data_IF_968234559861
#
_entry.id   IF_968234559861
#
_cell.length_a   1.000
_cell.length_b   1.000
_cell.length_c   1.000
_cell.angle_alpha   90.00
_cell.angle_beta   90.00
_cell.angle_gamma   90.00
#
_symmetry.space_group_name_H-M   'P 1'
#
loop_
_entity.id
_entity.type
_entity.pdbx_description
1 polymer ?
#
# COMPACT_ATOMS: atom_id res chain seq x y z
N UNK A 1 35.17 16.59 20.42
CA UNK A 1 35.00 15.39 20.13
C UNK A 1 36.62 14.93 19.68
N UNK A 2 37.65 15.57 19.51
CA UNK A 2 39.06 15.14 19.35
C UNK A 2 39.76 14.48 20.10
N UNK A 3 39.17 14.51 21.63
CA UNK A 3 40.14 14.47 22.79
C UNK A 3 39.20 12.74 22.86
N UNK A 4 37.96 12.42 22.75
CA UNK A 4 37.34 11.10 22.86
C UNK A 4 37.82 10.43 21.62
N UNK A 5 38.36 10.87 20.34
CA UNK A 5 38.79 10.13 19.51
C UNK A 5 40.21 9.66 19.58
N UNK A 6 40.74 10.64 20.11
CA UNK A 6 42.49 9.83 21.12
C UNK A 6 42.14 8.94 21.87
N UNK A 7 41.47 9.00 23.24
CA UNK A 7 41.09 7.96 23.57
C UNK A 7 40.92 6.45 22.95
N UNK A 8 39.90 6.72 21.90
CA UNK A 8 39.90 5.43 21.62
C UNK A 8 40.53 5.38 20.95
N UNK A 9 41.89 6.20 19.71
CA UNK A 9 42.92 5.43 19.39
C UNK A 9 43.71 4.79 20.39
N UNK A 10 44.07 5.24 21.29
CA UNK A 10 45.08 4.73 22.16
C UNK A 10 44.54 3.59 22.81
N UNK A 11 43.41 3.25 23.13
CA UNK A 11 42.64 1.89 23.54
C UNK A 11 42.81 0.92 22.13
N UNK A 12 42.75 1.10 21.06
CA UNK A 12 42.59 0.48 20.01
C UNK A 12 44.49 0.29 19.28
N UNK A 13 45.20 1.02 19.63
CA UNK A 13 46.49 0.87 19.54
C UNK A 13 47.17 0.08 20.38
N UNK A 14 46.26 -0.12 22.17
CA UNK A 14 47.01 -0.78 22.95
C UNK A 14 46.44 -2.39 23.24
N UNK A 15 45.22 -2.33 22.74
CA UNK A 15 44.50 -3.64 22.67
C UNK A 15 44.75 -4.42 21.16
N UNK A 16 45.27 -4.10 20.07
CA UNK A 16 45.97 -4.34 19.45
C UNK A 16 47.52 -5.28 19.11
N UNK A 17 48.66 -4.31 20.39
CA UNK A 17 49.72 -4.70 20.59
C UNK A 17 49.64 -6.21 22.08
N UNK A 18 48.31 -5.94 22.49
CA UNK A 18 48.28 -6.86 23.79
C UNK A 18 47.86 -8.09 22.71
N UNK A 19 46.75 -8.15 22.03
CA UNK A 19 46.45 -9.53 21.00
C UNK A 19 47.33 -10.20 20.43
N UNK A 20 48.36 -9.29 19.70
CA UNK A 20 49.75 -10.09 19.40
C UNK A 20 50.54 -10.45 20.45
N UNK A 21 50.86 -9.95 21.71
CA UNK A 21 51.06 -10.62 22.85
C UNK A 21 51.02 -12.32 22.82
N UNK A 22 49.46 -12.23 22.95
CA UNK A 22 48.63 -13.08 23.76
C UNK A 22 48.60 -14.46 22.72
N UNK A 23 48.70 -14.00 21.03
CA UNK A 23 48.87 -14.81 20.45
C UNK A 23 50.21 -15.63 20.11
N UNK A 24 50.92 -14.67 20.39
CA UNK A 24 52.44 -15.27 20.76
C UNK A 24 52.72 -16.35 21.94
N UNK A 25 51.91 -16.16 22.39
CA UNK A 25 51.41 -16.95 23.85
C UNK A 25 51.32 -18.42 24.13
N UNK A 26 50.02 -18.09 22.71
CA UNK A 26 49.04 -19.11 22.69
C UNK A 26 47.86 -19.29 23.72
N UNK A 27 47.92 -18.20 24.07
CA UNK A 27 46.46 -17.55 25.01
C UNK A 27 45.15 -17.80 24.02
N UNK A 28 44.07 -17.89 24.10
CA UNK A 28 42.88 -17.44 23.40
C UNK A 28 42.21 -15.98 24.08
N UNK A 29 42.32 -15.28 23.33
CA UNK A 29 41.71 -13.93 23.70
C UNK A 29 40.31 -13.71 23.85
N UNK A 30 40.13 -14.04 22.55
CA UNK A 30 37.92 -14.05 21.87
C UNK A 30 37.11 -14.83 22.87
N UNK A 31 36.38 -14.48 23.49
CA UNK A 31 35.13 -14.96 23.73
C UNK A 31 34.47 -15.78 23.26
N UNK A 32 34.05 -16.91 23.38
CA UNK A 32 33.29 -17.97 22.87
C UNK A 32 31.93 -17.83 22.60
N UNK A 33 31.00 -17.76 21.82
CA UNK A 33 29.60 -17.61 21.46
C UNK A 33 28.75 -17.94 22.46
N UNK A 34 29.41 -19.27 22.71
CA UNK A 34 28.59 -20.09 23.45
C UNK A 34 28.63 -20.17 25.16
N UNK A 35 29.95 -19.88 25.55
CA UNK A 35 30.49 -19.59 26.99
C UNK A 35 29.14 -18.82 27.72
N UNK A 36 27.87 -18.92 28.40
CA UNK A 36 27.18 -18.20 28.71
C UNK A 36 27.80 -18.11 30.63
N UNK A 37 28.42 -17.22 30.91
CA UNK A 37 28.98 -16.22 31.56
C UNK A 37 27.73 -14.88 32.21
N UNK A 38 27.99 -14.84 33.50
CA UNK A 38 27.51 -13.29 34.21
C UNK A 38 27.88 -12.36 33.55
N UNK A 39 28.02 -11.10 32.88
CA UNK A 39 27.93 -9.61 32.52
C UNK A 39 28.23 -9.12 33.31
N UNK A 40 29.07 -7.61 33.43
CA UNK A 40 29.61 -6.68 34.21
C UNK A 40 27.61 -5.79 33.94
N UNK A 41 27.11 -6.10 32.89
CA UNK A 41 25.65 -5.67 32.88
C UNK A 41 24.69 -6.71 32.63
N UNK A 42 23.37 -6.82 32.89
CA UNK A 42 22.19 -7.50 32.92
C UNK A 42 21.43 -7.77 31.57
N UNK A 43 21.43 -8.55 30.58
CA UNK A 43 21.02 -8.45 29.09
C UNK A 43 19.21 -7.70 29.49
N UNK A 44 18.23 -7.84 30.59
CA UNK A 44 17.48 -7.12 30.72
C UNK A 44 18.03 -5.52 30.45
N UNK A 45 19.51 -4.73 31.22
CA UNK A 45 19.24 -3.60 31.16
C UNK A 45 19.56 -3.48 29.68
N UNK A 46 20.69 -4.57 28.88
CA UNK A 46 20.63 -4.38 27.39
C UNK A 46 19.76 -4.37 26.65
N UNK A 47 18.62 -4.97 26.59
CA UNK A 47 18.04 -4.92 25.56
C UNK A 47 16.94 -3.38 26.50
N UNK A 48 16.40 -3.02 27.20
CA UNK A 48 16.31 -1.60 27.14
C UNK A 48 17.07 -0.58 26.40
N UNK A 49 18.20 -0.65 26.57
CA UNK A 49 19.57 0.10 25.53
C UNK A 49 19.18 -0.13 24.51
N UNK A 50 19.04 -1.36 23.52
CA UNK A 50 18.67 -2.05 22.51
C UNK A 50 17.31 -1.44 21.87
N UNK A 51 16.36 -1.17 22.79
CA UNK A 51 15.38 -0.72 22.50
C UNK A 51 15.09 0.91 22.05
N UNK A 52 15.91 1.57 22.68
CA UNK A 52 15.93 2.82 23.19
C UNK A 52 17.25 3.27 21.23
N UNK A 53 18.06 2.57 21.20
CA UNK A 53 18.75 2.90 19.78
C UNK A 53 17.45 2.41 18.76
N UNK A 54 16.52 1.06 18.74
CA UNK A 54 15.65 1.13 17.60
C UNK A 54 14.54 2.23 17.59
N UNK A 55 14.00 3.09 18.93
CA UNK A 55 13.20 3.53 18.61
C UNK A 55 13.91 4.90 17.89
N UNK A 56 14.85 5.42 18.31
CA UNK A 56 15.74 7.06 18.16
C UNK A 56 15.82 6.44 15.94
N UNK A 57 15.80 5.00 15.83
CA UNK A 57 16.55 5.06 14.25
C UNK A 57 15.04 5.12 13.58
N UNK A 58 13.76 4.34 13.79
CA UNK A 58 12.49 4.40 13.92
C UNK A 58 12.09 5.91 13.93
N UNK A 59 12.29 6.55 14.68
CA UNK A 59 12.29 7.95 14.78
C UNK A 59 12.71 8.95 13.50
N UNK A 60 13.64 8.38 13.08
CA UNK A 60 14.49 9.50 12.38
C UNK A 60 13.94 8.88 10.46
N UNK A 61 14.23 7.32 10.43
CA UNK A 61 13.17 6.94 9.33
C UNK A 61 11.75 7.40 9.51
N UNK A 62 11.12 7.94 9.93
CA UNK A 62 9.47 8.02 9.81
C UNK A 62 9.85 9.72 9.77
N UNK A 63 10.63 10.55 10.36
CA UNK A 63 11.05 11.93 9.72
C UNK A 63 11.21 11.81 8.39
N UNK A 64 12.27 11.19 7.55
CA UNK A 64 13.02 11.05 6.31
C UNK A 64 11.56 10.39 5.53
N UNK A 65 10.82 9.63 5.90
CA UNK A 65 9.45 9.21 5.07
C UNK A 65 8.23 10.19 5.37
N UNK A 66 8.16 11.07 6.41
CA UNK A 66 7.24 12.15 6.23
C UNK A 66 7.21 13.35 5.03
N UNK A 67 9.19 13.68 5.56
CA UNK A 67 9.48 14.55 4.46
C UNK A 67 9.77 14.39 3.13
N UNK A 68 10.18 12.98 2.58
CA UNK A 68 9.65 12.65 0.89
C UNK A 68 7.88 12.52 1.08
N UNK A 69 7.54 11.62 1.64
CA UNK A 69 5.85 11.57 1.73
C UNK A 69 5.67 13.35 0.89
N UNK A 70 6.14 14.30 1.83
CA UNK A 70 5.43 15.73 1.47
C UNK A 70 6.36 16.16 -0.18
N UNK A 71 7.55 16.04 -0.44
CA UNK A 71 8.13 16.20 -1.20
C UNK A 71 7.35 15.51 -3.02
N UNK A 72 7.08 14.43 -2.37
CA UNK A 72 6.27 13.46 -3.44
C UNK A 72 4.43 13.86 -3.89
N UNK A 73 4.17 14.59 -2.91
CA UNK A 73 3.11 15.06 -3.20
C UNK A 73 3.06 16.53 -3.91
N UNK A 74 4.23 17.43 -3.28
CA UNK A 74 3.94 18.62 -3.67
C UNK A 74 4.22 18.31 -5.35
N UNK A 75 5.45 17.37 -5.75
CA UNK A 75 5.99 17.22 -7.33
C UNK A 75 4.80 16.11 -7.99
N UNK A 76 3.89 15.37 -6.91
CA UNK A 76 2.97 14.56 -7.83
C UNK A 76 2.01 15.10 -9.26
N UNK A 77 1.62 16.01 -9.25
CA UNK A 77 1.18 16.83 -10.02
C UNK A 77 1.99 16.95 -11.28
N UNK A 78 3.10 18.01 -11.05
CA UNK A 78 3.47 17.92 -12.10
C UNK A 78 4.20 16.60 -12.88
N UNK A 79 4.67 15.81 -12.15
CA UNK A 79 5.23 14.16 -12.49
C UNK A 79 4.27 14.12 -13.31
N UNK A 80 3.08 13.70 -12.73
CA UNK A 80 1.87 13.44 -13.91
C UNK A 80 1.62 13.95 -14.85
N UNK A 81 1.11 15.44 -15.26
CA UNK A 81 2.02 15.99 -16.23
C UNK A 81 2.57 15.61 -17.53
N UNK A 82 4.07 15.58 -17.11
CA UNK A 82 5.18 15.51 -17.34
C UNK A 82 4.84 13.98 -18.37
N UNK A 83 4.66 12.58 -17.79
CA UNK A 83 4.62 11.44 -17.77
C UNK A 83 3.59 11.61 -18.88
N UNK A 84 2.05 12.85 -18.74
CA UNK A 84 1.41 12.38 -19.81
C UNK A 84 1.75 13.34 -21.25
N UNK A 85 2.68 14.39 -21.33
CA UNK A 85 3.36 14.61 -22.07
C UNK A 85 4.27 14.08 -22.70
N UNK A 86 5.00 13.42 -22.16
CA UNK A 86 6.37 12.15 -22.43
C UNK A 86 5.29 10.67 -23.66
N UNK A 87 4.18 10.88 -22.82
CA UNK A 87 3.42 9.69 -23.21
C UNK A 87 2.60 9.72 -24.71
N UNK A 88 1.87 11.39 -24.72
CA UNK A 88 1.85 11.91 -26.09
C UNK A 88 2.94 12.19 -27.04
N UNK A 89 3.90 12.39 -26.68
CA UNK A 89 5.34 12.32 -27.73
C UNK A 89 5.76 11.21 -28.24
N UNK A 90 5.86 10.78 -27.07
CA UNK A 90 6.01 8.77 -27.74
C UNK A 90 5.26 8.90 -28.73
N UNK A 91 4.20 8.30 -28.79
CA UNK A 91 2.85 8.22 -29.30
C UNK A 91 3.04 8.89 -30.69
N UNK A 92 3.22 10.46 -30.47
CA UNK A 92 3.06 10.91 -31.68
C UNK A 92 4.88 10.52 -33.04
N UNK A 93 5.25 10.59 -32.50
CA UNK A 93 6.94 9.80 -32.57
C UNK A 93 6.73 8.19 -33.15
N UNK A 94 6.19 7.04 -32.77
CA UNK A 94 5.87 5.54 -32.92
C UNK A 94 4.74 6.11 -34.41
N UNK A 95 3.42 7.14 -33.99
CA UNK A 95 2.83 7.47 -35.20
C UNK A 95 3.58 7.86 -36.74
N UNK A 96 4.73 8.33 -36.54
CA UNK A 96 5.25 9.32 -37.35
C UNK A 96 6.35 8.38 -37.84
N UNK A 97 6.72 7.37 -37.38
CA UNK A 97 7.84 6.55 -37.85
C UNK A 97 6.80 5.66 -38.64
N UNK A 98 5.47 4.99 -38.26
CA UNK A 98 4.62 3.72 -38.80
C UNK A 98 4.15 4.47 -39.74
N UNK A 99 3.82 6.25 -39.99
CA UNK A 99 3.91 7.08 -41.56
C UNK A 99 4.57 6.89 -42.37
N UNK A 100 5.57 6.86 -41.69
CA UNK A 100 6.98 7.26 -42.72
C UNK A 100 7.19 6.11 -43.58
N UNK A 101 7.47 4.61 -42.46
CA UNK A 101 7.22 3.31 -43.14
C UNK A 101 6.42 3.18 -44.05
N UNK A 102 4.92 3.71 -43.79
CA UNK A 102 3.95 3.22 -44.86
C UNK A 102 4.24 3.58 -45.91
N UNK A 103 4.74 4.82 -45.97
CA UNK A 103 5.13 5.84 -47.06
C UNK A 103 6.38 5.26 -47.69
N UNK A 104 7.41 4.90 -47.00
CA UNK A 104 8.48 4.42 -48.04
C UNK A 104 8.13 3.16 -48.47
N UNK A 105 6.89 2.26 -47.86
CA UNK A 105 6.70 0.82 -48.31
C UNK A 105 6.23 1.13 -49.95
N UNK A 106 5.15 2.35 -49.59
CA UNK A 106 4.10 2.20 -50.98
C UNK A 106 5.28 3.08 -51.95
N UNK A 107 6.18 3.84 -51.90
CA UNK A 107 7.00 4.12 -52.97
C UNK A 107 8.36 2.97 -52.96
N UNK A 108 8.85 1.75 -51.92
CA UNK A 108 8.94 1.16 -52.70
C UNK A 108 7.91 0.45 -53.59
N UNK A 109 6.81 -0.09 -53.37
CA UNK A 109 5.95 -0.51 -54.29
C UNK A 109 4.82 -0.20 -55.14
N UNK A 110 5.21 1.15 -55.73
CA UNK A 110 5.14 1.44 -56.66
C UNK A 110 6.40 1.23 -57.60
N UNK A 111 7.26 0.57 -57.51
CA UNK A 111 8.19 0.01 -58.38
C UNK A 111 8.46 -1.34 -58.47
N UNK A 112 7.43 -2.13 -57.92
CA UNK A 112 7.08 -3.56 -57.88
C UNK A 112 6.13 -3.90 -57.67
N UNK A 113 5.16 -4.59 -58.48
CA UNK A 113 3.78 -5.00 -58.58
C UNK A 113 3.59 -5.79 -57.32
N UNK A 114 1.91 -5.44 -57.08
CA UNK A 114 1.01 -6.52 -56.29
C UNK A 114 0.58 -6.55 -55.10
N UNK A 115 -0.86 -5.66 -55.28
CA UNK A 115 -1.99 -6.27 -54.48
C UNK A 115 -2.47 -5.98 -52.98
N UNK A 116 -3.36 -5.59 -52.82
CA UNK A 116 -4.21 -5.71 -51.37
C UNK A 116 -3.59 -4.94 -50.19
N UNK A 117 -4.35 -3.96 -50.32
CA UNK A 117 -3.88 -2.96 -48.81
C UNK A 117 -5.64 -2.83 -48.57
N UNK A 118 -6.69 -2.09 -49.28
CA UNK A 118 -7.70 -1.70 -49.68
C UNK A 118 -8.78 -2.93 -48.92
N UNK A 119 -8.47 -4.08 -48.19
CA UNK A 119 -9.12 -5.23 -47.40
C UNK A 119 -9.20 -4.58 -46.10
N UNK A 120 -7.72 -4.31 -45.66
CA UNK A 120 -7.49 -4.61 -44.20
C UNK A 120 -8.33 -3.39 -43.38
N UNK A 121 -8.18 -2.28 -44.07
CA UNK A 121 -9.22 -0.77 -43.99
C UNK A 121 -10.85 -0.81 -43.83
N UNK A 122 -11.03 -1.97 -44.54
CA UNK A 122 -12.23 -2.14 -44.59
C UNK A 122 -12.88 -3.34 -43.05
N UNK A 123 -11.76 -4.29 -43.53
CA UNK A 123 -12.09 -5.07 -41.86
C UNK A 123 -11.90 -4.62 -40.72
N UNK A 124 -11.27 -3.38 -40.75
CA UNK A 124 -10.84 -3.02 -39.16
C UNK A 124 -12.31 -1.84 -38.81
N UNK A 125 -12.75 -1.31 -40.01
CA UNK A 125 -13.79 -0.31 -39.57
C UNK A 125 -14.92 -1.00 -39.61
N UNK A 126 -15.48 -2.35 -39.92
CA UNK A 126 -17.02 -2.87 -39.98
C UNK A 126 -17.09 -3.97 -38.71
N UNK A 127 -16.71 -4.28 -38.12
CA UNK A 127 -16.10 -4.81 -36.35
C UNK A 127 -16.00 -4.72 -35.08
N UNK A 128 -17.20 -3.62 -34.90
CA UNK A 128 -17.55 -3.50 -33.64
C UNK A 128 -18.83 -4.29 -33.36
N UNK A 129 -18.60 -5.52 -32.52
CA UNK A 129 -19.61 -6.27 -32.27
C UNK A 129 -20.80 -5.13 -31.37
N UNK A 130 -22.13 -5.73 -32.16
CA UNK A 130 -22.74 -4.49 -31.50
C UNK A 130 -23.34 -5.38 -30.16
N UNK A 131 -23.97 -4.80 -29.62
CA UNK A 131 -24.56 -5.39 -27.95
C UNK A 131 -25.30 -6.30 -28.12
N UNK A 132 -25.19 -7.65 -27.92
CA UNK A 132 -25.94 -9.14 -27.90
C UNK A 132 -27.55 -8.67 -27.63
N UNK A 133 -28.48 -9.29 -28.49
CA UNK A 133 -29.67 -9.20 -28.57
C UNK A 133 -30.31 -9.40 -27.01
N UNK A 134 -30.00 -10.09 -26.04
CA UNK A 134 -29.78 -11.14 -25.14
C UNK A 134 -29.58 -9.83 -24.09
N UNK A 135 -28.83 -9.19 -24.63
CA UNK A 135 -28.00 -7.98 -24.26
C UNK A 135 -29.10 -6.79 -23.84
N UNK A 136 -29.57 -6.40 -24.97
CA UNK A 136 -30.87 -5.59 -25.26
C UNK A 136 -31.62 -5.67 -24.56
N UNK A 137 -32.39 -6.70 -24.07
CA UNK A 137 -33.64 -7.49 -23.83
C UNK A 137 -33.98 -6.95 -22.16
N UNK A 138 -32.13 -7.41 -21.71
CA UNK A 138 -31.99 -7.19 -20.13
C UNK A 138 -31.82 -5.63 -19.71
N UNK A 139 -31.39 -5.04 -20.88
CA UNK A 139 -31.30 -3.39 -20.48
C UNK A 139 -32.60 -2.67 -20.56
N UNK A 140 -33.26 -3.12 -21.25
CA UNK A 140 -34.53 -3.01 -21.28
C UNK A 140 -35.65 -3.14 -20.12
N UNK A 141 -35.14 -4.19 -19.62
CA UNK A 141 -35.83 -4.88 -18.29
C UNK A 141 -35.28 -4.50 -17.39
N UNK A 142 -34.19 -4.45 -17.17
CA UNK A 142 -33.59 -4.26 -15.78
C UNK A 142 -32.87 -2.59 -15.76
N UNK A 143 -32.39 -1.99 -17.16
CA UNK A 143 -31.61 -0.84 -17.10
C UNK A 143 -30.54 -0.84 -17.59
N UNK A 144 -30.11 0.15 -18.34
CA UNK A 144 -28.46 -0.20 -18.53
C UNK A 144 -27.62 -0.44 -17.41
N UNK A 145 -26.83 -1.57 -16.92
CA UNK A 145 -26.72 -2.13 -15.99
C UNK A 145 -25.24 -1.46 -15.49
N UNK A 146 -25.08 0.08 -15.51
CA UNK A 146 -24.04 0.55 -15.10
C UNK A 146 -24.17 0.88 -13.31
N UNK A 147 -22.97 1.54 -12.62
CA UNK A 147 -23.17 1.60 -11.66
C UNK A 147 -24.19 2.36 -10.77
N UNK A 148 -25.11 1.23 -10.26
CA UNK A 148 -26.61 1.53 -9.49
C UNK A 148 -26.28 2.78 -8.64
N UNK A 149 -26.62 3.91 -8.80
CA UNK A 149 -26.68 5.16 -7.92
C UNK A 149 -25.14 5.48 -7.24
N UNK A 150 -24.15 6.04 -7.59
CA UNK A 150 -23.00 6.63 -6.64
C UNK A 150 -23.22 7.54 -5.75
N UNK A 151 -24.73 8.25 -6.24
CA UNK A 151 -25.14 9.02 -5.26
C UNK A 151 -26.28 8.38 -3.93
N UNK A 152 -26.75 7.68 -4.39
CA UNK A 152 -27.62 6.76 -3.26
C UNK A 152 -26.32 6.76 -1.88
N UNK A 153 -25.39 6.19 -1.93
CA UNK A 153 -24.25 6.19 -1.14
C UNK A 153 -23.48 7.30 -0.41
N UNK A 154 -24.15 8.63 -1.05
CA UNK A 154 -23.34 10.04 -1.10
C UNK A 154 -24.10 10.33 0.08
N UNK A 155 -23.84 10.95 1.06
CA UNK A 155 -24.35 11.97 2.31
C UNK A 155 -24.57 13.15 1.61
N UNK A 156 -25.75 13.29 1.82
CA UNK A 156 -26.56 14.74 1.33
C UNK A 156 -26.76 15.83 2.08
N UNK A 157 -26.50 16.93 2.06
CA UNK A 157 -26.69 18.09 3.05
C UNK A 157 -27.44 17.85 4.26
N UNK A 158 -28.42 17.45 3.45
CA UNK A 158 -29.56 16.72 4.54
C UNK A 158 -29.22 15.87 5.71
N UNK A 159 -28.68 15.04 5.10
CA UNK A 159 -28.38 13.70 5.92
C UNK A 159 -26.93 13.78 7.09
N UNK A 160 -25.93 14.93 6.79
CA UNK A 160 -25.09 15.70 7.41
C UNK A 160 -25.60 16.09 8.74
N UNK A 161 -26.32 16.74 8.74
CA UNK A 161 -27.25 18.01 9.90
C UNK A 161 -28.18 16.76 10.43
N UNK A 162 -28.59 15.71 10.52
CA UNK A 162 -30.19 15.01 10.61
C UNK A 162 -29.34 14.77 12.07
N UNK A 163 -29.37 15.12 13.36
CA UNK A 163 -29.20 14.51 14.61
C UNK A 163 -30.45 14.30 15.43
N UNK A 164 -31.73 13.90 14.84
CA UNK A 164 -32.65 13.23 15.47
C UNK A 164 -32.63 11.86 15.66
N UNK A 165 -32.23 11.18 15.31
CA UNK A 165 -31.77 10.05 15.67
C UNK A 165 -31.05 9.66 17.26
N UNK A 166 -29.73 11.01 16.99
CA UNK A 166 -28.74 10.83 18.48
C UNK A 166 -29.21 10.97 19.82
N UNK A 167 -29.42 10.02 20.47
CA UNK A 167 -30.29 10.29 21.81
C UNK A 167 -28.50 10.45 22.91
N UNK A 168 -28.33 11.22 23.44
CA UNK A 168 -27.23 11.28 24.53
C UNK A 168 -27.52 10.64 25.69
N UNK A 169 -29.18 10.21 25.88
CA UNK A 169 -29.29 9.03 26.89
C UNK A 169 -29.51 7.98 26.52
N UNK A 170 -29.80 7.01 25.27
CA UNK A 170 -29.90 6.09 24.74
C UNK A 170 -28.86 4.86 25.38
N UNK A 171 -27.72 5.12 24.95
CA UNK A 171 -26.50 3.89 25.42
C UNK A 171 -26.23 3.49 26.61
N UNK A 172 -27.41 3.29 27.58
CA UNK A 172 -27.19 2.73 29.02
C UNK A 172 -28.70 2.21 29.14
N UNK A 173 -29.76 2.31 28.75
CA UNK A 173 -30.68 2.34 29.60
C UNK A 173 -31.32 0.95 28.86
N UNK A 174 -31.23 0.06 27.80
CA UNK A 174 -32.03 -1.16 27.73
C UNK A 174 -31.27 -1.94 28.10
N UNK A 175 -30.67 -2.25 29.43
CA UNK A 175 -30.56 -3.54 29.61
C UNK A 175 -31.20 -3.90 31.01
N UNK A 176 -32.46 -3.57 31.33
CA UNK A 176 -32.69 -3.45 31.98
C UNK A 176 -34.77 -3.55 32.28
N UNK A 177 -35.16 -3.61 30.99
CA UNK A 177 -36.21 -3.47 30.40
C UNK A 177 -37.40 -4.82 29.95
N UNK A 178 -36.41 -6.00 30.45
CA UNK A 178 -37.08 -7.51 29.59
C UNK A 178 -36.77 -8.49 30.72
N UNK A 179 -37.06 -7.98 31.90
CA UNK A 179 -37.24 -9.37 33.05
C UNK A 179 -39.20 -9.75 33.48
N UNK A 180 -39.67 -10.18 32.37
CA UNK A 180 -40.84 -10.45 32.18
C UNK A 180 -41.67 -11.48 31.07
N UNK A 181 -42.00 -12.37 30.95
CA UNK A 181 -42.35 -13.01 29.96
C UNK A 181 -41.98 -14.38 29.32
N UNK A 182 -42.69 -15.67 29.79
CA UNK A 182 -42.64 -16.94 29.19
C UNK A 182 -42.99 -17.16 27.99
N UNK A 183 -42.19 -17.80 26.69
CA UNK A 183 -42.44 -18.10 26.05
C UNK A 183 -41.67 -18.82 25.01
N UNK A 184 -42.04 -20.32 24.57
CA UNK A 184 -40.74 -20.89 24.04
C UNK A 184 -39.75 -20.49 22.71
N UNK A 185 -38.79 -20.73 22.89
CA UNK A 185 -37.73 -20.50 22.08
C UNK A 185 -37.60 -21.39 20.76
N UNK A 186 -37.72 -20.57 19.63
CA UNK A 186 -37.81 -21.46 18.18
C UNK A 186 -36.37 -20.73 17.82
N UNK A 187 -35.74 -21.90 17.56
CA UNK A 187 -34.13 -22.04 17.07
C UNK A 187 -33.52 -21.61 15.82
N UNK A 188 -33.57 -20.30 16.03
CA UNK A 188 -32.55 -19.78 14.63
C UNK A 188 -31.24 -20.23 14.57
N UNK A 189 -30.45 -20.58 14.32
CA UNK A 189 -28.56 -20.18 15.02
C UNK A 189 -28.10 -18.92 14.42
N UNK A 190 -26.87 -18.99 15.11
CA UNK A 190 -26.44 -17.47 15.39
C UNK A 190 -26.66 -16.71 14.23
N UNK A 191 -27.51 -15.72 14.12
CA UNK A 191 -27.51 -14.50 12.69
C UNK A 191 -25.83 -14.04 12.35
N UNK A 192 -24.87 -13.89 11.42
CA UNK A 192 -24.17 -13.53 11.10
C UNK A 192 -23.87 -12.10 11.56
N UNK A 193 -23.14 -11.27 12.38
CA UNK A 193 -23.27 -9.90 12.26
C UNK A 193 -22.82 -9.32 10.72
N UNK A 194 -23.81 -8.11 10.87
CA UNK A 194 -23.60 -7.34 9.80
C UNK A 194 -22.23 -7.07 9.36
N UNK A 195 -21.88 -6.36 8.16
CA UNK A 195 -20.19 -6.43 7.30
C UNK A 195 -19.48 -5.53 8.20
N UNK A 196 -20.44 -4.31 8.50
CA UNK A 196 -20.10 -2.44 9.76
C UNK A 196 -19.26 -3.72 10.93
N UNK A 197 -20.11 -4.70 11.85
CA UNK A 197 -19.60 -5.23 13.29
C UNK A 197 -18.44 -6.20 12.70
N UNK A 198 -18.35 -6.90 11.66
CA UNK A 198 -17.43 -7.89 11.28
C UNK A 198 -15.89 -7.11 10.89
N UNK A 199 -16.14 -5.66 10.36
CA UNK A 199 -14.81 -4.84 10.00
C UNK A 199 -14.53 -4.72 11.51
N UNK A 200 -15.31 -3.77 12.46
CA UNK A 200 -14.41 -3.59 13.68
C UNK A 200 -13.74 -4.53 13.90
N UNK A 201 -14.57 -5.54 14.24
CA UNK A 201 -13.92 -6.85 14.81
C UNK A 201 -12.59 -7.35 14.54
N UNK A 202 -12.40 -6.87 13.65
CA UNK A 202 -11.00 -7.63 12.61
C UNK A 202 -10.01 -6.11 13.34
N UNK A 203 -10.35 -5.04 13.10
CA UNK A 203 -9.65 -3.88 14.09
C UNK A 203 -9.10 -3.77 15.26
N UNK A 204 -10.25 -4.26 15.83
CA UNK A 204 -10.27 -4.73 17.94
C UNK A 204 -8.89 -5.82 17.58
N UNK A 205 -8.95 -6.93 16.60
CA UNK A 205 -8.02 -7.97 17.30
C UNK A 205 -6.83 -7.59 16.74
N UNK A 206 -6.35 -6.68 16.27
CA UNK A 206 -4.88 -6.13 15.28
C UNK A 206 -4.57 -4.79 16.55
N UNK A 207 -5.14 -4.68 17.41
CA UNK A 207 -4.48 -3.91 18.89
C UNK A 207 -4.17 -4.49 19.98
N UNK A 208 -3.32 -5.66 19.92
CA UNK A 208 -3.06 -6.47 21.43
C UNK A 208 -1.77 -5.48 21.88
N UNK A 209 -1.69 -5.53 22.99
CA UNK A 209 -1.13 -4.40 24.14
C UNK A 209 0.50 -4.55 23.78
N UNK A 210 0.92 -3.24 23.25
CA UNK A 210 2.08 -2.70 23.45
C UNK A 210 2.31 -2.33 24.96
#
# INVERSE_FOLDING_TARGET
>A
MARELAFYEASLAAVKEGRERLKAQGISWKRPEDFFCEMIKSDTHMNRVKERLIFEQKKMEAFEQRKERQTQKKFSKAKANELQKERAASKKETLAAVKKWRDDNQERRKGGVGDDDGDLDRILSDQKPGKSRKRKALDRKYGFGGPKNKKATRNDQKSLNDMSGFSPRGMKADARRMSGGRGPKRSGGPSRPGKAARAQKRQHNRGGPM
#
